data_IF_274727889549
#
_entry.id   IF_274727889549
#
_cell.length_a   1.000
_cell.length_b   1.000
_cell.length_c   1.000
_cell.angle_alpha   90.00
_cell.angle_beta   90.00
_cell.angle_gamma   90.00
#
_symmetry.space_group_name_H-M   'P 1'
#
loop_
_entity.id
_entity.type
_entity.pdbx_description
1 polymer ?
#
# COMPACT_ATOMS: atom_id res chain seq x y z
N UNK A 1 20.19 -24.64 -9.31
CA UNK A 1 19.43 -22.95 -9.48
C UNK A 1 18.30 -23.10 -10.17
N UNK A 2 18.01 -23.81 -11.27
CA UNK A 2 16.85 -23.64 -12.07
C UNK A 2 15.49 -24.31 -11.01
N UNK A 3 16.27 -25.65 -10.85
CA UNK A 3 14.95 -26.47 -10.36
C UNK A 3 14.53 -25.86 -8.87
N UNK A 4 15.37 -24.85 -7.94
CA UNK A 4 14.65 -24.57 -7.10
C UNK A 4 13.99 -23.24 -6.93
N UNK A 5 14.14 -22.57 -8.01
CA UNK A 5 13.10 -21.56 -8.70
C UNK A 5 11.97 -21.78 -9.13
N UNK A 6 11.86 -22.77 -9.91
CA UNK A 6 10.41 -23.40 -10.41
C UNK A 6 9.64 -24.21 -9.08
N UNK A 7 10.30 -24.94 -8.39
CA UNK A 7 9.67 -25.36 -7.25
C UNK A 7 9.24 -24.20 -6.57
N UNK A 8 9.92 -23.13 -6.31
CA UNK A 8 9.26 -21.81 -5.66
C UNK A 8 8.23 -20.77 -5.77
N UNK A 9 8.25 -20.61 -7.52
CA UNK A 9 7.74 -20.17 -7.85
C UNK A 9 6.07 -21.14 -8.18
N UNK A 10 6.27 -22.20 -8.15
CA UNK A 10 5.20 -23.24 -8.04
C UNK A 10 4.48 -23.20 -6.43
N UNK A 11 5.46 -23.11 -5.58
CA UNK A 11 4.67 -22.74 -4.19
C UNK A 11 4.33 -21.45 -3.74
N UNK A 12 4.66 -20.57 -4.65
CA UNK A 12 4.31 -19.11 -4.59
C UNK A 12 2.81 -18.93 -4.66
N UNK A 13 3.03 -19.44 -6.11
CA UNK A 13 1.87 -18.84 -7.01
C UNK A 13 0.57 -20.11 -7.09
N UNK A 14 1.27 -21.47 -6.56
CA UNK A 14 -0.21 -22.28 -7.03
C UNK A 14 -0.60 -22.60 -5.31
N UNK A 15 0.20 -22.62 -4.50
CA UNK A 15 -0.08 -22.72 -3.16
C UNK A 15 -0.88 -20.87 -2.37
N UNK A 16 0.02 -19.90 -3.49
CA UNK A 16 -1.01 -18.45 -3.03
C UNK A 16 -2.59 -19.16 -3.33
N UNK A 17 -2.80 -19.41 -4.69
CA UNK A 17 -4.19 -19.45 -5.26
C UNK A 17 -5.11 -20.35 -4.71
N UNK A 18 -4.63 -21.35 -4.14
CA UNK A 18 -5.33 -22.42 -3.45
C UNK A 18 -5.13 -22.06 -2.28
N UNK A 19 -4.40 -21.24 -1.65
CA UNK A 19 -4.93 -20.51 -0.47
C UNK A 19 -6.31 -19.64 -0.18
N UNK A 20 -6.39 -18.85 -1.55
CA UNK A 20 -7.46 -18.27 -1.29
C UNK A 20 -8.92 -18.93 -1.71
N UNK A 21 -8.56 -19.69 -3.01
CA UNK A 21 -9.81 -20.97 -3.04
C UNK A 21 -10.55 -20.96 -1.42
N UNK A 22 -9.87 -22.00 -0.72
CA UNK A 22 -9.30 -22.08 0.45
C UNK A 22 -10.68 -21.05 1.30
N UNK A 23 -9.47 -20.26 1.23
CA UNK A 23 -10.35 -19.10 2.28
C UNK A 23 -11.53 -18.47 1.91
N UNK A 24 -12.23 -18.60 0.61
CA UNK A 24 -13.45 -18.29 0.10
C UNK A 24 -14.40 -18.94 0.68
N UNK A 25 -13.59 -20.64 0.35
CA UNK A 25 -15.04 -21.57 0.72
C UNK A 25 -14.91 -21.84 2.42
N UNK A 26 -14.40 -21.22 3.27
CA UNK A 26 -14.46 -20.96 4.48
C UNK A 26 -15.20 -19.62 4.96
N UNK A 27 -15.14 -18.81 3.94
CA UNK A 27 -15.31 -17.46 4.10
C UNK A 27 -14.45 -16.64 5.90
N UNK A 28 -13.25 -16.71 5.45
CA UNK A 28 -12.14 -16.51 6.29
C UNK A 28 -11.10 -15.08 5.27
N UNK A 29 -11.13 -14.41 5.78
CA UNK A 29 -9.97 -13.44 5.13
C UNK A 29 -8.75 -14.07 4.81
N UNK A 30 -8.41 -14.07 3.18
CA UNK A 30 -7.19 -15.01 2.81
C UNK A 30 -5.46 -14.15 2.87
N UNK A 31 -5.72 -13.53 3.49
CA UNK A 31 -4.81 -12.90 3.97
C UNK A 31 -3.96 -13.71 5.32
N UNK A 32 -4.84 -14.63 5.93
CA UNK A 32 -4.36 -15.60 7.21
C UNK A 32 -3.92 -16.73 6.59
N UNK A 33 -4.61 -17.01 5.57
CA UNK A 33 -4.06 -18.19 4.75
C UNK A 33 -2.92 -18.04 4.28
N UNK A 34 -2.71 -16.62 3.40
CA UNK A 34 -1.38 -16.68 2.73
C UNK A 34 -0.05 -16.53 3.96
N UNK A 35 -0.40 -15.43 4.71
CA UNK A 35 0.84 -15.64 6.05
C UNK A 35 0.89 -16.83 6.53
N UNK A 36 -0.06 -17.82 6.75
CA UNK A 36 0.11 -19.19 7.22
C UNK A 36 0.98 -19.82 6.28
N UNK A 37 0.92 -19.68 5.20
CA UNK A 37 1.66 -20.58 4.30
C UNK A 37 3.03 -20.54 3.84
N UNK A 38 2.98 -18.94 3.47
CA UNK A 38 4.63 -18.75 3.71
C UNK A 38 5.59 -19.16 4.42
N UNK A 39 5.27 -18.40 5.98
CA UNK A 39 5.33 -18.81 7.16
C UNK A 39 5.53 -20.31 7.36
N UNK A 40 4.54 -21.57 6.89
CA UNK A 40 5.16 -22.54 7.01
C UNK A 40 5.90 -23.08 5.76
N UNK A 41 5.98 -22.97 4.88
CA UNK A 41 6.83 -23.00 3.67
C UNK A 41 8.36 -22.47 3.99
N UNK A 42 8.73 -21.62 4.23
CA UNK A 42 9.96 -20.81 4.38
C UNK A 42 10.35 -21.31 5.71
N UNK A 43 9.89 -19.86 6.52
CA UNK A 43 10.57 -20.46 8.21
C UNK A 43 10.20 -21.76 8.98
N UNK A 44 9.44 -22.99 8.85
CA UNK A 44 9.31 -23.64 9.55
C UNK A 44 9.45 -25.07 8.80
N UNK A 45 9.70 -25.07 7.49
CA UNK A 45 9.94 -26.17 6.53
C UNK A 45 11.57 -25.80 5.75
N UNK A 46 11.43 -24.83 5.83
CA UNK A 46 12.89 -24.33 5.25
C UNK A 46 12.78 -24.45 3.48
N UNK A 47 11.72 -24.95 3.14
CA UNK A 47 11.34 -25.11 1.79
C UNK A 47 11.27 -24.16 0.37
N UNK A 48 11.92 -22.78 1.08
CA UNK A 48 11.34 -21.59 0.13
C UNK A 48 12.10 -20.29 1.18
N UNK A 49 13.79 -19.87 0.54
CA UNK A 49 13.74 -19.06 1.05
C UNK A 49 14.08 -18.16 -0.31
N UNK A 50 13.32 -17.18 -0.34
CA UNK A 50 13.15 -15.90 -1.24
C UNK A 50 14.14 -15.18 -1.35
N UNK A 51 15.18 -15.07 -0.63
CA UNK A 51 16.28 -14.64 -0.82
C UNK A 51 17.61 -14.84 -1.48
N UNK A 52 17.28 -15.74 -1.19
CA UNK A 52 18.13 -16.99 -1.75
C UNK A 52 17.80 -17.36 -2.79
N UNK A 53 16.68 -17.97 -3.02
CA UNK A 53 16.08 -17.85 -4.53
C UNK A 53 15.99 -17.08 -6.05
N UNK A 54 15.89 -15.83 -5.40
CA UNK A 54 15.40 -14.77 -6.57
C UNK A 54 17.22 -13.70 -5.57
N UNK A 55 17.38 -13.77 -5.26
CA UNK A 55 18.78 -13.04 -4.91
C UNK A 55 19.08 -11.55 -5.07
N UNK A 56 19.12 -10.62 -5.66
CA UNK A 56 19.48 -9.46 -5.59
C UNK A 56 18.35 -8.97 -6.56
N UNK A 57 17.25 -10.05 -7.25
CA UNK A 57 16.39 -9.68 -7.93
C UNK A 57 14.90 -9.73 -7.62
N UNK A 58 15.27 -10.23 -5.89
CA UNK A 58 13.98 -9.95 -5.38
C UNK A 58 13.21 -8.84 -5.28
N UNK A 59 14.14 -7.57 -4.71
CA UNK A 59 13.80 -6.56 -4.60
C UNK A 59 12.89 -5.77 -5.56
N UNK A 60 13.42 -5.37 -6.86
CA UNK A 60 12.83 -5.30 -8.25
C UNK A 60 11.62 -6.09 -8.68
N UNK A 61 11.57 -7.32 -8.21
CA UNK A 61 10.48 -8.15 -8.49
C UNK A 61 9.41 -6.96 -7.82
N UNK A 62 9.63 -7.34 -5.95
CA UNK A 62 8.58 -7.20 -5.38
C UNK A 62 7.68 -5.75 -5.50
N UNK A 63 9.05 -4.89 -6.36
CA UNK A 63 8.82 -3.43 -6.42
C UNK A 63 7.67 -3.21 -7.79
N UNK A 64 7.82 -4.11 -8.58
CA UNK A 64 6.85 -4.21 -9.80
C UNK A 64 5.38 -4.67 -9.35
N UNK A 65 5.55 -5.74 -8.48
CA UNK A 65 4.61 -6.15 -8.36
C UNK A 65 3.47 -4.92 -7.22
N UNK A 66 4.42 -4.35 -6.25
CA UNK A 66 3.69 -3.47 -5.14
C UNK A 66 3.35 -2.07 -6.24
N UNK A 67 3.77 -1.92 -7.88
CA UNK A 67 3.26 -0.75 -8.50
C UNK A 67 1.86 -1.34 -9.22
N UNK A 68 1.90 -2.86 -9.75
CA UNK A 68 0.72 -2.72 -9.84
C UNK A 68 -0.67 -2.65 -9.03
N UNK A 69 -0.27 -3.33 -7.24
CA UNK A 69 -0.62 -2.79 -7.19
C UNK A 69 -1.39 -1.41 -5.88
N UNK A 70 -0.50 -0.35 -6.14
CA UNK A 70 -0.95 0.74 -6.17
C UNK A 70 -1.58 1.42 -7.24
N UNK A 71 -0.74 0.89 -8.16
CA UNK A 71 -1.63 1.27 -9.26
C UNK A 71 -3.18 1.35 -9.29
N UNK A 72 -3.84 0.19 -8.89
CA UNK A 72 -5.23 -0.37 -8.67
C UNK A 72 -5.62 0.52 -7.79
N UNK A 73 -4.72 0.40 -6.48
CA UNK A 73 -5.59 1.47 -5.90
C UNK A 73 -5.41 2.86 -6.25
N UNK A 74 -4.95 3.13 -6.76
CA UNK A 74 -5.30 4.32 -7.67
C UNK A 74 -6.62 4.90 -8.55
N UNK A 75 -6.56 3.52 -9.17
CA UNK A 75 -7.91 3.26 -10.20
C UNK A 75 -8.88 3.32 -9.45
N UNK A 76 -8.93 2.97 -8.40
CA UNK A 76 -10.35 2.82 -7.19
C UNK A 76 -10.62 4.74 -6.57
N UNK A 77 -9.88 6.14 -7.44
CA UNK A 77 -9.87 7.03 -6.16
C UNK A 77 -10.27 7.78 -7.60
N UNK A 78 -11.49 7.61 -8.04
CA UNK A 78 -12.83 8.93 -8.25
C UNK A 78 -13.13 10.27 -7.66
N UNK A 79 -12.26 11.76 -8.43
CA UNK A 79 -12.50 12.67 -7.78
C UNK A 79 -14.02 13.29 -7.75
N UNK A 80 -15.06 12.86 -8.70
CA UNK A 80 -16.54 13.22 -8.53
C UNK A 80 -16.98 12.44 -7.75
N UNK A 81 -17.18 10.72 -7.76
CA UNK A 81 -17.87 10.23 -6.76
C UNK A 81 -16.95 10.93 -5.29
N UNK A 82 -15.97 10.73 -5.13
CA UNK A 82 -15.74 11.75 -3.78
C UNK A 82 -16.40 12.74 -3.19
N UNK A 83 -16.67 13.93 -4.21
CA UNK A 83 -17.18 15.14 -4.25
C UNK A 83 -18.80 14.99 -4.06
N UNK A 84 -19.30 13.60 -4.55
CA UNK A 84 -20.69 13.59 -4.64
C UNK A 84 -21.15 12.87 -3.14
N UNK A 85 -20.08 12.36 -2.46
CA UNK A 85 -20.36 11.91 -1.13
C UNK A 85 -20.50 12.63 -0.03
N UNK A 86 -20.23 14.04 -0.52
CA UNK A 86 -20.41 15.17 0.40
C UNK A 86 -19.73 15.97 1.16
N UNK A 87 -19.59 16.97 1.15
CA UNK A 87 -18.10 17.87 1.77
C UNK A 87 -17.67 17.70 3.17
N UNK A 88 -18.47 16.94 4.16
CA UNK A 88 -18.55 16.09 5.15
C UNK A 88 -17.60 15.14 5.45
N UNK A 89 -18.13 13.96 4.07
CA UNK A 89 -16.67 13.08 4.19
C UNK A 89 -15.01 13.58 3.54
N UNK A 90 -15.58 14.29 2.47
CA UNK A 90 -13.97 14.76 2.14
C UNK A 90 -13.65 15.76 3.11
N UNK A 91 -14.18 16.32 4.41
CA UNK A 91 -13.35 16.94 5.36
C UNK A 91 -12.88 16.29 6.52
N UNK A 92 -13.18 15.17 6.64
CA UNK A 92 -13.52 14.45 7.46
C UNK A 92 -11.98 13.40 7.33
N UNK A 93 -12.05 12.71 6.14
CA UNK A 93 -10.74 12.27 5.77
C UNK A 93 -9.63 12.49 5.25
N UNK A 94 -9.71 13.76 4.52
CA UNK A 94 -8.84 14.56 4.55
C UNK A 94 -8.15 15.13 6.27
N UNK A 95 -8.62 15.25 7.09
CA UNK A 95 -8.20 15.75 8.49
C UNK A 95 -7.90 14.30 8.90
N UNK A 96 -8.48 13.22 9.09
CA UNK A 96 -8.04 11.88 9.40
C UNK A 96 -6.84 11.45 9.17
N UNK A 97 -6.10 11.60 7.65
CA UNK A 97 -4.69 11.55 7.52
C UNK A 97 -3.75 11.37 8.02
N UNK A 98 -3.71 12.42 7.92
CA UNK A 98 -2.45 13.68 8.90
C UNK A 98 -2.55 13.03 10.69
N UNK A 99 -3.34 13.05 11.02
CA UNK A 99 -4.15 12.96 12.47
C UNK A 99 -3.58 11.31 12.64
N UNK A 100 -3.97 10.34 11.53
CA UNK A 100 -3.65 9.38 11.72
C UNK A 100 -1.43 8.86 11.72
N UNK A 101 -1.29 9.50 10.57
CA UNK A 101 0.36 9.70 10.81
C UNK A 101 1.03 10.32 11.59
N UNK A 102 0.83 11.42 12.75
CA UNK A 102 1.10 11.94 13.72
C UNK A 102 1.24 10.96 14.77
N UNK A 103 0.00 10.47 15.29
CA UNK A 103 -0.22 9.83 16.11
C UNK A 103 0.11 7.97 16.12
N UNK A 104 -0.34 7.55 15.25
CA UNK A 104 0.91 6.59 14.42
C UNK A 104 2.44 6.38 14.91
N UNK A 105 2.94 7.48 14.50
CA UNK A 105 4.65 8.01 14.40
C UNK A 105 4.67 8.00 15.95
N UNK A 106 4.07 8.85 16.71
CA UNK A 106 4.21 9.19 18.08
C UNK A 106 3.98 7.99 18.93
N UNK A 107 2.78 6.83 18.41
CA UNK A 107 2.72 5.57 19.16
C UNK A 107 4.06 4.38 19.06
N UNK A 108 4.91 4.74 17.30
CA UNK A 108 5.98 3.61 17.60
C UNK A 108 7.19 4.43 18.30
N UNK A 109 7.65 5.84 18.00
CA UNK A 109 8.56 6.10 19.03
C UNK A 109 8.29 5.99 20.62
N UNK A 110 7.11 6.41 21.36
CA UNK A 110 6.85 6.37 22.47
C UNK A 110 6.48 4.51 22.97
N UNK A 111 6.11 3.90 22.83
CA UNK A 111 5.81 2.46 22.54
C UNK A 111 6.27 1.68 22.20
N UNK A 112 6.84 1.67 20.71
CA UNK A 112 7.64 0.64 20.28
C UNK A 112 9.37 0.76 20.66
N UNK A 113 9.54 2.31 21.23
CA UNK A 113 10.82 2.75 21.19
C UNK A 113 11.77 2.53 20.24
N UNK A 114 10.78 2.88 19.40
CA UNK A 114 11.79 3.36 17.83
C UNK A 114 12.46 4.79 17.63
N UNK A 115 13.59 4.60 16.59
CA UNK A 115 13.79 6.11 16.33
C UNK A 115 12.90 6.57 15.56
N UNK A 116 12.98 8.30 15.61
CA UNK A 116 11.86 9.27 15.34
C UNK A 116 11.88 8.75 13.51
N UNK A 117 12.70 8.34 12.58
CA UNK A 117 13.03 7.97 11.06
C UNK A 117 11.99 6.85 10.82
N UNK A 118 12.15 5.31 11.85
CA UNK A 118 11.67 4.49 11.33
C UNK A 118 10.37 4.65 11.86
N UNK A 119 10.02 5.30 12.71
CA UNK A 119 8.74 5.56 13.25
C UNK A 119 7.95 6.63 12.34
N UNK A 120 8.19 7.35 11.82
CA UNK A 120 7.55 8.28 10.65
C UNK A 120 6.87 7.47 9.58
N UNK A 121 7.63 6.34 9.33
CA UNK A 121 7.96 5.59 7.90
C UNK A 121 6.56 4.28 8.55
N UNK A 122 6.85 3.53 9.92
CA UNK A 122 5.79 3.07 10.11
C UNK A 122 4.26 3.86 10.49
N UNK A 123 4.26 5.21 10.89
CA UNK A 123 3.10 5.86 11.13
C UNK A 123 2.43 6.48 9.80
N UNK A 124 3.70 6.65 8.31
CA UNK A 124 3.02 6.37 6.85
C UNK A 124 2.82 5.02 6.74
N UNK A 125 2.54 3.90 7.17
CA UNK A 125 2.50 2.59 6.72
C UNK A 125 0.90 2.56 7.54
N UNK A 126 1.00 3.21 8.13
CA UNK A 126 -0.17 2.84 9.47
C UNK A 126 -1.22 3.82 8.86
N UNK A 127 -1.53 4.66 8.16
CA UNK A 127 -1.93 5.54 7.38
C UNK A 127 -2.81 4.40 6.55
N UNK A 128 -2.42 3.72 5.59
CA UNK A 128 -3.00 3.04 4.37
C UNK A 128 -3.98 1.69 5.32
N UNK A 129 -5.29 1.96 4.60
CA UNK A 129 -6.35 1.52 5.22
C UNK A 129 -6.87 0.65 3.89
N UNK A 130 -7.44 -0.82 3.77
CA UNK A 130 -7.53 -1.04 2.10
C UNK A 130 -9.27 -1.30 1.62
N UNK A 131 -9.14 -0.61 0.90
CA UNK A 131 -10.38 -0.71 0.11
C UNK A 131 -10.81 -2.56 -0.03
N UNK A 132 -10.31 -3.12 -0.27
CA UNK A 132 -10.55 -4.84 -1.09
C UNK A 132 -10.85 -5.33 0.55
N UNK A 133 -10.54 -5.40 1.55
CA UNK A 133 -11.07 -5.73 2.84
C UNK A 133 -12.46 -4.99 3.74
N UNK A 134 -12.59 -3.41 3.20
CA UNK A 134 -13.75 -3.31 3.70
C UNK A 134 -14.63 -2.87 3.32
N UNK A 135 -15.09 -2.76 1.75
CA UNK A 135 -15.66 -2.71 1.03
C UNK A 135 -16.70 -4.22 0.89
N UNK A 136 -16.00 -5.40 0.88
CA UNK A 136 -16.24 -6.26 1.45
C UNK A 136 -17.28 -6.35 2.23
N UNK A 137 -17.21 -5.86 3.84
CA UNK A 137 -17.66 -5.77 5.02
C UNK A 137 -18.88 -4.47 4.68
N UNK A 138 -18.49 -3.81 4.14
CA UNK A 138 -19.25 -2.76 4.21
C UNK A 138 -20.90 -3.38 3.19
N UNK A 139 -20.86 -4.25 2.20
CA UNK A 139 -22.07 -4.48 1.51
C UNK A 139 -22.66 -5.63 2.40
N UNK A 140 -21.91 -6.29 3.45
CA UNK A 140 -22.59 -7.00 4.55
C UNK A 140 -23.09 -6.51 5.63
N UNK A 141 -22.22 -5.18 6.17
CA UNK A 141 -22.71 -4.55 7.33
C UNK A 141 -23.85 -3.74 7.02
N UNK A 142 -25.36 -3.63 7.37
CA UNK A 142 -26.23 -2.87 7.19
C UNK A 142 -25.71 -1.81 8.23
N UNK A 143 -24.99 -0.89 7.76
CA UNK A 143 -24.79 0.42 8.29
C UNK A 143 -25.49 1.65 7.39
N UNK A 144 -25.63 2.59 8.51
CA UNK A 144 -26.08 4.34 7.97
C UNK A 144 -25.22 4.56 6.44
N UNK A 145 -25.72 4.67 5.39
CA UNK A 145 -25.21 5.35 4.74
C UNK A 145 -24.11 6.37 5.01
N UNK A 146 -24.18 7.09 5.60
CA UNK A 146 -23.13 8.48 5.94
C UNK A 146 -22.04 7.69 6.65
N UNK A 147 -21.69 6.68 7.77
CA UNK A 147 -20.85 5.98 8.53
C UNK A 147 -19.89 4.89 7.04
N UNK A 148 -21.18 4.40 6.51
CA UNK A 148 -20.53 3.41 4.88
C UNK A 148 -19.70 3.61 4.31
N UNK A 149 -20.33 5.45 3.83
CA UNK A 149 -19.58 6.53 3.32
C UNK A 149 -18.26 7.12 3.38
N UNK A 150 -18.34 7.42 4.54
CA UNK A 150 -16.83 7.82 5.34
C UNK A 150 -15.58 6.48 5.21
N UNK A 151 -16.50 5.25 6.00
CA UNK A 151 -15.45 4.13 6.04
C UNK A 151 -14.93 3.69 4.58
N UNK A 152 -16.26 4.06 3.15
CA UNK A 152 -15.44 3.37 1.78
C UNK A 152 -14.40 4.54 1.15
N UNK A 153 -14.72 6.18 1.53
CA UNK A 153 -13.84 6.86 1.21
C UNK A 153 -12.42 6.91 1.91
N UNK A 154 -12.24 6.80 3.34
CA UNK A 154 -11.43 6.78 3.87
C UNK A 154 -10.07 5.77 3.31
N UNK A 155 -10.45 4.63 2.56
CA UNK A 155 -10.40 3.19 2.11
C UNK A 155 -9.79 3.57 1.50
N UNK A 156 -10.52 4.19 0.31
CA UNK A 156 -10.38 4.70 -1.18
C UNK A 156 -9.30 5.74 -1.12
N UNK A 157 -9.29 6.50 0.03
CA UNK A 157 -8.17 8.11 -0.47
C UNK A 157 -6.78 7.08 0.12
N UNK A 158 -7.04 7.18 1.40
CA UNK A 158 -5.68 6.54 2.26
C UNK A 158 -4.92 5.67 1.90
N UNK A 159 -5.32 4.65 0.43
CA UNK A 159 -4.85 3.76 -0.09
C UNK A 159 -3.39 4.17 -1.06
N UNK A 160 -4.30 4.92 -1.51
CA UNK A 160 -2.80 5.34 -2.74
C UNK A 160 -1.95 6.74 -2.15
N UNK A 161 -2.92 7.68 -1.59
CA UNK A 161 -2.13 8.73 -0.40
C UNK A 161 -1.31 8.03 0.71
N UNK A 162 -1.33 7.08 1.10
CA UNK A 162 -0.54 6.25 2.14
C UNK A 162 0.87 5.80 1.63
N UNK A 163 0.44 5.05 0.32
CA UNK A 163 1.81 5.14 -0.60
C UNK A 163 2.39 5.61 -0.72
N UNK A 164 1.82 6.90 -1.25
CA UNK A 164 2.44 8.41 -1.22
C UNK A 164 3.65 8.93 -0.44
N UNK A 165 2.85 8.99 0.69
CA UNK A 165 3.06 9.56 1.93
C UNK A 165 4.34 8.69 1.83
N UNK A 166 4.22 7.02 2.08
CA UNK A 166 5.70 6.57 2.61
C UNK A 166 6.27 6.91 1.89
N UNK A 167 6.45 6.63 0.53
CA UNK A 167 7.55 6.56 -0.47
C UNK A 167 8.35 8.13 -0.29
N UNK A 168 7.85 9.32 0.30
CA UNK A 168 8.13 10.35 0.55
C UNK A 168 8.81 10.23 1.70
N UNK A 169 8.10 9.59 2.58
CA UNK A 169 8.84 9.89 4.04
C UNK A 169 10.50 8.50 4.00
N UNK A 170 9.95 7.22 3.72
CA UNK A 170 11.79 6.92 3.19
C UNK A 170 12.55 8.06 2.76
N UNK A 171 12.22 8.57 1.54
CA UNK A 171 12.84 9.03 0.59
C UNK A 171 13.80 10.27 1.46
N UNK A 172 13.13 11.07 2.63
CA UNK A 172 13.20 11.97 3.44
C UNK A 172 14.68 11.66 4.57
N UNK A 173 14.40 10.31 4.78
CA UNK A 173 14.92 9.59 5.80
C UNK A 173 16.01 8.75 5.70
N UNK A 174 16.13 8.46 4.22
CA UNK A 174 17.69 7.81 3.17
C UNK A 174 18.28 8.96 2.92
N UNK A 175 17.98 10.11 2.54
CA UNK A 175 18.70 11.31 1.94
C UNK A 175 19.01 12.04 3.03
N UNK A 176 18.42 12.14 4.70
CA UNK A 176 18.78 13.15 5.13
C UNK A 176 20.48 13.17 5.74
N UNK A 177 20.52 11.64 6.01
CA UNK A 177 21.53 11.35 6.90
C UNK A 177 23.55 11.57 6.12
N UNK A 178 23.14 11.99 4.97
CA UNK A 178 24.16 12.07 3.96
C UNK A 178 24.33 13.68 3.95
N UNK A 179 23.68 14.65 4.36
CA UNK A 179 24.29 15.97 4.18
C UNK A 179 23.41 16.73 5.09
N UNK A 180 24.79 17.51 5.79
CA UNK A 180 24.76 18.64 7.21
C UNK A 180 24.73 19.91 7.33
N UNK A 181 23.49 20.33 7.02
CA UNK A 181 23.61 21.93 6.22
C UNK A 181 22.18 22.99 6.30
N UNK A 182 22.16 23.90 6.44
CA UNK A 182 20.76 24.55 5.67
C UNK A 182 20.84 24.58 4.44
N UNK A 183 21.71 24.40 3.60
CA UNK A 183 21.96 24.21 1.86
C UNK A 183 21.17 22.72 2.33
N UNK A 184 21.36 21.49 2.76
CA UNK A 184 21.01 20.22 2.39
C UNK A 184 19.39 20.51 2.84
N UNK A 185 18.59 21.24 3.74
CA UNK A 185 17.09 20.98 3.70
C UNK A 185 16.69 21.52 1.95
N UNK A 186 17.49 22.71 1.47
CA UNK A 186 16.87 23.16 0.38
C UNK A 186 17.23 21.95 -0.61
N UNK A 187 18.48 21.63 -0.52
CA UNK A 187 18.70 20.53 -1.75
C UNK A 187 17.91 19.08 -1.99
N UNK A 188 17.73 18.30 -0.51
CA UNK A 188 16.43 17.21 -0.34
C UNK A 188 15.74 18.09 -0.67
N UNK A 189 14.66 19.34 -0.66
CA UNK A 189 13.39 19.55 -1.26
C UNK A 189 13.24 19.55 -2.43
N UNK A 190 14.60 19.98 -3.08
CA UNK A 190 14.56 20.10 -4.34
C UNK A 190 14.45 18.59 -5.21
N UNK A 191 15.46 17.67 -4.46
CA UNK A 191 15.48 16.28 -4.85
C UNK A 191 13.86 15.68 -4.89
N UNK A 192 13.33 15.99 -3.73
CA UNK A 192 11.97 15.33 -3.86
C UNK A 192 10.86 16.20 -4.48
N UNK A 193 11.50 17.20 -4.90
CA UNK A 193 9.84 17.91 -5.84
C UNK A 193 10.83 17.45 -7.05
N UNK A 194 11.77 17.13 -7.42
CA UNK A 194 12.55 16.97 -9.20
C UNK A 194 11.80 15.46 -8.65
N UNK A 195 12.06 14.28 -7.97
CA UNK A 195 11.32 13.02 -8.26
C UNK A 195 10.29 13.27 -8.30
N UNK A 196 9.42 13.39 -6.54
CA UNK A 196 7.95 13.42 -7.15
C UNK A 196 7.44 14.27 -8.68
N UNK A 197 8.05 15.43 -9.20
CA UNK A 197 7.33 15.91 -10.07
C UNK A 197 7.23 15.11 -11.25
N UNK A 198 8.72 14.71 -11.55
CA UNK A 198 8.90 13.68 -12.69
C UNK A 198 8.10 12.31 -13.13
N UNK A 199 7.80 11.95 -11.68
CA UNK A 199 6.94 10.83 -11.16
C UNK A 199 5.52 11.42 -11.45
N UNK A 200 5.36 12.37 -11.33
CA UNK A 200 3.59 13.49 -11.69
C UNK A 200 3.63 13.43 -12.99
N UNK A 201 4.76 14.16 -13.77
CA UNK A 201 4.61 14.19 -14.75
C UNK A 201 4.31 12.97 -15.66
N UNK A 202 5.84 11.61 -14.96
CA UNK A 202 5.03 10.12 -16.30
C UNK A 202 4.21 9.97 -15.96
N UNK A 203 3.39 9.64 -14.43
CA UNK A 203 2.02 9.14 -14.52
C UNK A 203 0.87 9.47 -15.02
N UNK A 204 0.99 11.06 -14.72
CA UNK A 204 -0.52 11.91 -15.80
C UNK A 204 0.23 11.96 -17.03
N UNK A 205 1.35 11.90 -17.60
CA UNK A 205 1.45 11.59 -18.96
C UNK A 205 0.82 10.63 -19.85
N UNK A 206 1.17 9.60 -18.84
CA UNK A 206 0.97 8.01 -19.35
C UNK A 206 -0.21 7.50 -19.52
N UNK A 207 -1.39 8.85 -18.45
CA UNK A 207 -2.73 8.33 -18.52
C UNK A 207 -3.30 9.48 -19.45
N UNK A 208 -2.70 9.87 -20.24
CA UNK A 208 -3.18 11.18 -21.40
C UNK A 208 -2.85 10.78 -22.33
N UNK A 209 -1.79 9.64 -22.94
CA UNK A 209 -0.93 8.96 -24.12
C UNK A 209 -2.27 7.69 -23.93
N UNK A 210 -2.95 7.18 -22.78
CA UNK A 210 -4.01 5.86 -22.89
C UNK A 210 -4.93 6.79 -23.16
N UNK A 211 -5.48 7.55 -23.06
CA UNK A 211 -6.82 8.65 -22.97
C UNK A 211 -7.10 8.66 -24.56
N UNK A 212 -5.81 9.32 -24.82
CA UNK A 212 -5.62 9.74 -26.51
C UNK A 212 -5.79 8.59 -27.56
N UNK A 213 -5.20 7.62 -27.02
CA UNK A 213 -5.03 6.27 -27.71
C UNK A 213 -6.10 5.76 -27.87
N UNK A 214 -6.85 5.35 -26.45
CA UNK A 214 -8.16 4.73 -26.91
C UNK A 214 -9.30 5.60 -26.94
N UNK A 215 -9.44 6.97 -27.50
CA UNK A 215 -10.07 7.74 -27.86
C UNK A 215 -10.12 7.73 -29.42
N UNK A 216 -8.69 7.41 -29.88
CA UNK A 216 -8.85 7.07 -31.29
C UNK A 216 -8.99 6.22 -31.78
N UNK A 217 -9.30 4.94 -30.42
CA UNK A 217 -8.99 3.53 -31.57
C UNK A 217 -8.30 3.16 -31.87
N UNK A 218 -6.82 3.74 -31.55
CA UNK A 218 -5.59 3.50 -32.03
C UNK A 218 -4.82 2.28 -31.55
N UNK A 219 -5.54 1.01 -30.66
CA UNK A 219 -4.93 0.29 -29.89
C UNK A 219 -6.11 -0.86 -29.81
N UNK A 220 -6.19 -1.53 -30.11
CA UNK A 220 -6.81 -3.31 -30.63
C UNK A 220 -7.25 -3.75 -28.95
N UNK A 221 -8.95 -4.16 -29.37
CA UNK A 221 -9.57 -4.00 -27.66
C UNK A 221 -8.27 -5.00 -26.42
N UNK A 222 -8.02 -6.08 -27.29
CA UNK A 222 -6.69 -7.34 -26.79
C UNK A 222 -5.40 -6.98 -26.40
N UNK A 223 -5.24 -5.65 -26.70
CA UNK A 223 -3.90 -5.06 -26.13
C UNK A 223 -4.02 -3.50 -25.39
N UNK A 224 -5.33 -3.23 -24.87
CA UNK A 224 -5.57 -2.50 -23.92
C UNK A 224 -5.41 -2.72 -22.81
N UNK A 225 -5.31 -3.81 -22.34
CA UNK A 225 -5.32 -4.11 -21.03
C UNK A 225 -3.88 -4.98 -20.83
N UNK A 226 -2.75 -5.20 -21.14
CA UNK A 226 -1.42 -5.20 -21.33
C UNK A 226 -0.69 -3.76 -21.87
N UNK A 227 -1.49 -3.12 -22.33
CA UNK A 227 -1.06 -1.76 -22.28
C UNK A 227 -1.12 -0.95 -21.47
N UNK A 228 -2.03 -1.07 -20.50
CA UNK A 228 -2.18 -0.60 -19.05
C UNK A 228 -1.33 -0.99 -17.93
N UNK A 229 -1.16 -2.10 -18.03
CA UNK A 229 0.06 -3.08 -17.33
C UNK A 229 1.21 -2.57 -17.49
N UNK A 230 1.74 -2.75 -18.98
CA UNK A 230 3.32 -1.88 -19.40
C UNK A 230 2.86 -0.87 -18.66
N UNK A 231 2.07 0.16 -19.50
CA UNK A 231 2.30 1.64 -19.15
C UNK A 231 2.69 2.16 -17.46
N UNK A 232 1.62 1.00 -16.64
CA UNK A 232 2.03 0.99 -15.09
C UNK A 232 3.49 0.64 -14.43
N UNK A 233 3.84 -0.31 -15.29
CA UNK A 233 5.07 -0.88 -14.80
C UNK A 233 6.38 0.47 -15.43
N UNK A 234 6.10 1.37 -16.48
CA UNK A 234 6.84 1.80 -17.16
C UNK A 234 6.58 3.19 -16.45
N UNK A 235 5.60 3.58 -15.12
CA UNK A 235 5.32 4.67 -14.55
C UNK A 235 5.75 5.11 -13.42
N UNK A 236 6.11 3.20 -12.96
CA UNK A 236 6.94 3.09 -12.01
C UNK A 236 8.25 2.83 -11.99
N UNK A 237 9.06 2.19 -13.03
CA UNK A 237 10.49 2.04 -13.11
C UNK A 237 11.29 3.11 -13.48
N UNK A 238 10.86 3.91 -14.82
CA UNK A 238 11.28 5.19 -14.95
C UNK A 238 11.48 5.90 -14.14
N UNK A 239 10.55 6.76 -13.16
CA UNK A 239 10.99 7.11 -11.89
C UNK A 239 11.35 6.69 -10.87
N UNK A 240 11.60 5.42 -10.93
CA UNK A 240 12.31 4.76 -10.12
C UNK A 240 13.82 4.48 -10.22
N UNK A 241 14.39 5.20 -11.60
CA UNK A 241 15.65 5.16 -11.84
C UNK A 241 15.92 7.19 -11.49
N UNK A 242 15.09 7.49 -11.62
CA UNK A 242 15.61 8.81 -10.69
C UNK A 242 15.68 8.96 -9.47
N UNK A 243 14.76 8.69 -8.62
CA UNK A 243 14.89 8.66 -7.21
C UNK A 243 14.13 7.10 -6.66
N UNK A 244 14.41 6.89 -5.65
CA UNK A 244 14.32 4.95 -6.16
C UNK A 244 13.00 4.73 -5.04
N UNK A 245 12.35 5.55 -4.39
CA UNK A 245 11.20 5.46 -4.26
C UNK A 245 9.79 6.53 -4.94
N UNK A 246 10.31 7.13 -6.33
CA UNK A 246 9.19 7.83 -6.79
C UNK A 246 8.77 6.98 -7.74
N UNK A 247 8.87 5.74 -7.77
CA UNK A 247 8.13 4.29 -8.97
C UNK A 247 7.22 4.36 -8.57
N UNK A 248 6.68 4.36 -6.94
CA UNK A 248 5.36 4.52 -6.40
C UNK A 248 4.61 5.56 -6.77
N UNK A 249 4.83 6.78 -6.35
CA UNK A 249 4.67 7.51 -6.55
C UNK A 249 4.02 7.77 -8.33
N UNK A 250 4.92 7.69 -9.11
CA UNK A 250 4.33 7.42 -10.56
C UNK A 250 3.24 6.39 -10.98
N UNK A 251 3.33 5.15 -10.40
CA UNK A 251 2.50 4.52 -10.26
C UNK A 251 1.17 4.78 -9.94
N UNK A 252 0.99 5.19 -8.86
CA UNK A 252 0.06 5.96 -8.03
C UNK A 252 -0.72 6.98 -8.82
N UNK A 253 0.21 7.74 -9.22
CA UNK A 253 -0.41 8.99 -10.17
C UNK A 253 -0.96 8.85 -11.21
N UNK A 254 -0.34 7.33 -11.96
CA UNK A 254 -0.92 7.32 -13.29
C UNK A 254 -2.52 6.54 -12.91
N UNK A 255 -2.55 5.56 -12.32
CA UNK A 255 -3.45 5.09 -11.58
C UNK A 255 -4.49 6.20 -11.19
N UNK A 256 -4.40 6.91 -10.73
CA UNK A 256 -5.53 8.15 -10.10
C UNK A 256 -5.97 8.98 -11.63
N UNK A 257 -4.99 9.02 -12.29
CA UNK A 257 -5.32 9.92 -13.46
C UNK A 257 -6.40 9.43 -13.99
N UNK A 258 -6.12 8.27 -14.54
CA UNK A 258 -6.55 7.13 -15.42
C UNK A 258 -7.89 7.29 -15.13
N UNK A 259 -8.23 7.59 -13.74
CA UNK A 259 -9.59 7.09 -13.40
C UNK A 259 -10.26 8.61 -13.37
N UNK A 260 -9.64 9.46 -13.56
CA UNK A 260 -10.37 10.75 -13.73
C UNK A 260 -10.84 11.25 -14.89
N UNK A 261 -9.72 10.61 -15.92
CA UNK A 261 -9.81 10.79 -17.53
C UNK A 261 -10.91 9.99 -18.32
N UNK A 262 -11.71 9.58 -17.92
CA UNK A 262 -13.00 8.92 -18.52
C UNK A 262 -12.49 8.13 -19.87
N UNK A 263 -11.97 7.54 -19.64
CA UNK A 263 -11.39 6.77 -20.89
C UNK A 263 -12.17 5.19 -21.46
N UNK A 264 -12.64 5.50 -22.58
CA UNK A 264 -13.51 4.48 -22.86
C UNK A 264 -13.36 3.14 -23.00
N UNK A 265 -13.82 1.83 -22.71
CA UNK A 265 -13.71 0.64 -21.88
C UNK A 265 -13.04 0.10 -20.84
N UNK A 266 -12.37 1.48 -19.95
CA UNK A 266 -11.79 1.03 -18.56
C UNK A 266 -12.48 0.12 -17.60
N UNK A 267 -13.94 0.53 -17.62
CA UNK A 267 -15.13 -0.84 -17.01
C UNK A 267 -14.45 -2.26 -17.31
N UNK A 268 -14.53 -2.61 -18.15
CA UNK A 268 -14.31 -4.14 -18.93
C UNK A 268 -12.62 -4.20 -18.82
N UNK A 269 -11.77 -3.83 -18.41
CA UNK A 269 -10.07 -3.58 -17.59
C UNK A 269 -10.35 -4.15 -16.04
N UNK A 270 -11.26 -3.14 -15.48
CA UNK A 270 -11.59 -3.58 -14.52
C UNK A 270 -11.55 -5.09 -14.03
N UNK A 271 -11.58 -5.85 -14.42
CA UNK A 271 -12.26 -7.52 -13.81
C UNK A 271 -11.01 -8.17 -14.12
N UNK A 272 -9.90 -8.08 -15.27
CA UNK A 272 -8.66 -8.48 -15.44
C UNK A 272 -7.95 -7.77 -14.47
N UNK A 273 -7.41 -6.61 -14.10
CA UNK A 273 -6.90 -5.90 -13.41
C UNK A 273 -7.04 -6.82 -12.47
N UNK A 274 -8.33 -6.64 -11.62
CA UNK A 274 -8.20 -7.58 -10.28
C UNK A 274 -8.08 -8.70 -10.11
N UNK A 275 -8.36 -9.80 -10.81
CA UNK A 275 -7.45 -10.94 -11.37
C UNK A 275 -5.70 -11.60 -11.12
N UNK A 276 -5.31 -10.20 -11.75
CA UNK A 276 -4.04 -9.88 -11.61
C UNK A 276 -3.42 -9.46 -9.99
N UNK A 277 -4.08 -8.22 -9.60
CA UNK A 277 -4.01 -7.93 -8.29
C UNK A 277 -3.99 -8.88 -7.10
N UNK A 278 -5.08 -9.63 -7.33
CA UNK A 278 -5.43 -10.76 -6.34
C UNK A 278 -4.07 -11.85 -6.35
N UNK A 279 -3.55 -12.41 -7.71
CA UNK A 279 -2.62 -12.74 -7.87
C UNK A 279 -1.12 -12.40 -7.10
N UNK A 280 -0.80 -11.20 -7.52
CA UNK A 280 0.27 -10.32 -6.93
C UNK A 280 0.18 -10.38 -5.69
N UNK A 281 -1.23 -9.86 -4.80
CA UNK A 281 -0.96 -9.79 -3.45
C UNK A 281 -0.39 -11.29 -2.71
N UNK A 282 -0.97 -12.79 -3.33
CA UNK A 282 -0.82 -13.86 -3.23
C UNK A 282 0.55 -13.98 -3.03
N UNK A 283 1.19 -14.07 -4.47
CA UNK A 283 2.57 -14.24 -4.19
C UNK A 283 3.49 -13.05 -3.22
N UNK A 284 3.37 -11.67 -3.29
CA UNK A 284 4.03 -11.10 -2.28
C UNK A 284 3.35 -11.54 -0.93
N UNK A 285 2.03 -11.78 -0.46
CA UNK A 285 2.26 -12.21 1.47
C UNK A 285 3.23 -13.78 1.42
N UNK A 286 2.81 -14.47 0.11
CA UNK A 286 3.53 -15.78 0.62
C UNK A 286 5.46 -15.59 -0.01
N UNK A 287 5.83 -14.52 -0.40
CA UNK A 287 7.25 -14.32 -0.56
C UNK A 287 7.81 -13.58 0.86
N UNK A 288 7.00 -12.22 1.37
CA UNK A 288 7.26 -11.42 2.61
C UNK A 288 7.18 -12.56 3.54
N UNK A 289 6.31 -12.96 3.65
CA UNK A 289 6.52 -14.03 5.05
C UNK A 289 7.11 -15.46 5.32
N UNK A 290 7.62 -16.25 4.11
CA UNK A 290 8.92 -16.64 3.72
C UNK A 290 10.34 -16.54 3.95
N UNK A 291 10.50 -15.20 4.04
CA UNK A 291 11.66 -14.30 4.17
C UNK A 291 11.64 -14.08 5.06
N UNK A 292 11.11 -14.23 6.57
CA UNK A 292 10.97 -13.90 7.74
C UNK A 292 11.87 -14.71 8.49
N UNK A 293 12.87 -14.12 9.29
CA UNK A 293 13.66 -14.84 10.36
C UNK A 293 12.82 -15.18 11.52
N UNK A 294 13.01 -16.61 11.77
CA UNK A 294 12.62 -17.07 13.19
C UNK A 294 13.19 -16.32 14.42
N UNK A 295 14.40 -15.96 14.41
CA UNK A 295 14.83 -15.53 15.27
C UNK A 295 14.59 -13.92 15.36
N UNK A 296 14.13 -13.48 14.62
CA UNK A 296 13.10 -11.99 14.85
C UNK A 296 12.14 -12.03 15.56
N UNK A 297 11.42 -12.94 14.86
CA UNK A 297 10.11 -13.38 15.43
C UNK A 297 10.15 -13.99 17.32
N UNK A 298 11.39 -14.86 17.28
CA UNK A 298 11.26 -14.97 18.68
C UNK A 298 11.84 -14.19 19.83
N UNK A 299 12.03 -13.17 19.06
CA UNK A 299 12.51 -11.76 19.86
C UNK A 299 10.82 -10.83 19.90
N UNK A 300 10.01 -11.63 19.78
CA UNK A 300 8.37 -10.38 19.90
C UNK A 300 8.50 -10.07 21.43
N UNK A 301 8.56 -8.96 21.13
CA UNK A 301 9.54 -8.24 22.31
C UNK A 301 7.59 -7.63 22.84
N UNK A 302 7.56 -7.08 24.19
CA UNK A 302 6.83 -6.32 24.55
C UNK A 302 6.32 -4.93 24.43
N UNK A 303 7.34 -4.75 23.75
CA UNK A 303 6.81 -3.53 23.01
C UNK A 303 6.02 -3.36 21.81
N UNK A 304 6.66 -4.66 20.81
CA UNK A 304 5.64 -5.07 19.58
C UNK A 304 4.12 -4.80 20.13
N UNK A 305 4.14 -5.83 20.91
CA UNK A 305 2.35 -6.32 21.25
C UNK A 305 1.81 -5.54 21.83
N UNK A 306 2.38 -4.29 22.85
CA UNK A 306 2.31 -3.21 23.41
C UNK A 306 1.98 -1.64 21.98
N UNK A 307 2.48 -1.73 21.22
CA UNK A 307 2.02 -0.74 19.85
C UNK A 307 1.48 -1.64 19.05
N UNK A 308 1.02 -2.98 18.65
CA UNK A 308 -0.07 -3.09 18.48
C UNK A 308 -1.06 -2.90 19.09
N UNK A 309 -1.32 -3.06 20.28
CA UNK A 309 -2.59 -2.68 20.99
C UNK A 309 -2.58 -1.31 20.72
N UNK A 310 -1.84 -0.25 21.29
CA UNK A 310 -2.03 1.03 21.10
C UNK A 310 -2.27 1.53 19.86
N UNK A 311 -2.18 1.04 19.22
CA UNK A 311 -2.70 1.40 17.55
C UNK A 311 -4.05 1.01 17.59
N UNK A 312 -4.25 -0.05 18.20
CA UNK A 312 -5.84 -0.79 17.75
C UNK A 312 -6.47 0.21 18.87
N UNK A 313 -6.07 0.31 20.20
CA UNK A 313 -7.65 0.51 20.62
C UNK A 313 -7.31 1.93 21.52
N UNK A 314 -6.11 2.73 20.92
CA UNK A 314 -5.90 4.48 21.26
C UNK A 314 -5.65 5.11 20.05
N UNK A 315 -4.79 5.47 19.16
CA UNK A 315 -4.31 5.75 17.87
C UNK A 315 -5.85 5.72 16.92
N UNK A 316 -5.89 4.40 16.50
CA UNK A 316 -7.30 4.61 16.02
C UNK A 316 -8.34 5.53 16.36
N UNK A 317 -9.02 5.08 17.50
CA UNK A 317 -9.80 5.82 18.28
C UNK A 317 -9.56 7.11 18.49
N UNK A 318 -8.21 7.66 18.42
CA UNK A 318 -8.11 8.96 19.06
C UNK A 318 -8.52 9.87 17.92
N UNK A 319 -7.91 9.30 16.30
CA UNK A 319 -7.61 10.00 15.34
C UNK A 319 -9.05 10.24 15.04
N UNK A 320 -9.42 9.30 14.82
CA UNK A 320 -11.62 9.29 14.35
C UNK A 320 -11.90 10.78 15.12
N UNK A 321 -12.00 10.32 16.76
CA UNK A 321 -12.45 11.06 17.88
C UNK A 321 -11.93 12.82 17.50
N UNK A 322 -10.86 12.80 16.99
CA UNK A 322 -10.15 14.06 16.93
C UNK A 322 -10.93 14.45 14.96
N UNK A 323 -10.64 13.70 14.21
CA UNK A 323 -11.18 13.79 12.92
C UNK A 323 -12.94 14.25 12.93
N UNK A 324 -13.38 13.53 13.37
CA UNK A 324 -14.78 13.75 13.62
C UNK A 324 -15.57 14.99 14.67
N UNK A 325 -14.42 15.34 15.55
CA UNK A 325 -15.23 16.13 16.42
C UNK A 325 -16.14 17.59 16.10
N UNK A 326 -16.16 17.89 14.84
CA UNK A 326 -16.96 19.10 14.47
C UNK A 326 -17.73 17.94 13.20
N UNK A 327 -18.31 17.06 13.61
CA UNK A 327 -19.10 16.01 12.41
C UNK A 327 -20.21 15.98 13.25
N UNK A 328 -21.22 15.28 12.65
CA UNK A 328 -22.88 15.39 12.98
C UNK A 328 -22.95 13.61 13.33
N UNK A 329 -21.69 12.72 12.93
CA UNK A 329 -21.71 11.43 13.95
C UNK A 329 -21.95 11.51 15.37
N UNK A 330 -22.95 10.53 15.55
CA UNK A 330 -23.26 10.25 16.72
C UNK A 330 -22.13 9.42 17.35
N UNK A 331 -22.21 9.44 18.91
CA UNK A 331 -20.87 8.57 19.79
C UNK A 331 -20.93 6.82 19.30
N UNK A 332 -22.29 6.68 18.68
CA UNK A 332 -22.08 5.02 18.88
C UNK A 332 -21.32 5.08 17.08
N UNK A 333 -21.85 5.64 16.48
CA UNK A 333 -20.97 5.53 14.86
C UNK A 333 -19.83 5.82 15.09
N UNK A 334 -19.07 6.97 16.13
CA UNK A 334 -17.40 7.58 15.99
C UNK A 334 -16.93 6.28 16.85
N UNK A 335 -17.56 5.68 18.02
CA UNK A 335 -16.80 4.21 18.02
C UNK A 335 -16.48 3.32 17.41
N UNK A 336 -17.69 2.81 16.69
CA UNK A 336 -17.98 1.49 15.85
C UNK A 336 -16.87 2.06 14.27
N UNK A 337 -17.38 2.95 13.63
CA UNK A 337 -15.98 3.83 12.84
C UNK A 337 -14.47 4.00 13.27
N UNK A 338 -14.25 4.15 14.70
CA UNK A 338 -13.29 4.40 15.01
C UNK A 338 -12.48 3.13 15.26
N UNK A 339 -13.35 1.98 15.65
CA UNK A 339 -13.24 0.42 15.64
C UNK A 339 -12.70 0.06 14.23
N UNK A 340 -13.27 0.05 13.21
CA UNK A 340 -13.10 -0.66 12.00
C UNK A 340 -11.87 0.49 11.42
N UNK A 341 -10.83 -0.42 11.10
CA UNK A 341 -9.57 0.16 10.23
C UNK A 341 -9.07 -0.90 9.50
N UNK A 342 -9.45 -1.68 8.79
CA UNK A 342 -8.28 -3.27 8.14
C UNK A 342 -7.22 -2.94 7.61
N UNK A 343 -6.15 -2.94 7.94
CA UNK A 343 -5.03 -2.71 7.14
C UNK A 343 -5.19 -3.00 5.52
N UNK A 344 -4.80 -2.50 4.50
CA UNK A 344 -4.83 -3.45 3.51
C UNK A 344 -3.80 -3.90 2.83
N UNK A 345 -3.54 -4.24 2.03
CA UNK A 345 -2.91 -4.79 0.84
C UNK A 345 -1.43 -4.02 0.51
N UNK A 346 -1.73 -2.94 0.56
CA UNK A 346 -0.78 -2.07 0.02
C UNK A 346 -0.28 -1.78 1.33
N UNK A 347 -0.46 -1.36 2.78
CA UNK A 347 -0.16 -1.53 3.57
C UNK A 347 1.17 -2.20 3.83
N UNK A 348 0.71 -3.88 3.64
CA UNK A 348 2.08 -4.86 3.97
C UNK A 348 3.00 -4.87 2.49
N UNK A 349 2.31 -5.00 1.64
CA UNK A 349 3.00 -4.68 0.23
C UNK A 349 4.23 -3.84 0.75
N UNK A 350 4.04 -2.13 0.64
CA UNK A 350 4.65 -1.13 0.61
C UNK A 350 5.75 -1.51 2.08
N UNK A 351 5.17 -1.83 3.50
CA UNK A 351 6.31 -3.11 4.52
C UNK A 351 7.32 -3.74 3.92
N UNK A 352 6.83 -4.32 3.45
CA UNK A 352 8.04 -5.57 2.82
C UNK A 352 8.54 -4.48 1.80
N UNK A 353 8.63 -3.74 1.09
CA UNK A 353 9.72 -2.52 0.38
C UNK A 353 10.68 -1.70 1.45
N UNK A 354 9.82 -0.88 2.04
CA UNK A 354 10.19 -0.22 2.98
C UNK A 354 11.35 -0.88 4.37
N UNK A 355 11.00 -1.89 4.99
CA UNK A 355 11.86 -2.68 5.63
C UNK A 355 12.97 -2.67 5.63
N UNK A 356 13.48 -3.35 4.51
CA UNK A 356 14.98 -3.51 3.84
C UNK A 356 15.52 -2.25 3.73
N UNK A 357 14.96 -1.21 3.34
CA UNK A 357 15.68 0.04 2.91
C UNK A 357 16.30 0.81 4.05
N UNK A 358 15.42 0.79 5.37
CA UNK A 358 15.23 1.40 6.44
C UNK A 358 16.71 -0.11 7.09
N UNK A 359 16.53 -0.75 7.08
CA UNK A 359 17.88 -1.51 7.42
C UNK A 359 18.96 -1.46 6.65
N UNK A 360 19.43 -1.01 5.35
CA UNK A 360 20.16 -0.38 4.63
C UNK A 360 21.00 0.61 4.89
N UNK A 361 20.15 1.37 4.97
CA UNK A 361 20.22 2.98 5.85
C UNK A 361 20.75 2.88 7.36
N UNK A 362 21.20 2.24 7.78
CA UNK A 362 21.54 2.02 9.16
C UNK A 362 20.59 1.96 10.16
N UNK A 363 19.02 1.75 9.92
CA UNK A 363 18.40 2.21 11.12
C UNK A 363 18.38 0.99 11.64
N UNK A 364 17.98 0.62 13.22
CA UNK A 364 18.24 -0.07 13.92
C UNK A 364 16.37 -0.28 14.29
N UNK A 365 15.54 -1.31 13.72
CA UNK A 365 14.14 -0.86 13.88
C UNK A 365 13.78 -1.73 12.52
N UNK A 366 14.38 -1.49 11.34
CA UNK A 366 13.70 -1.77 10.13
C UNK A 366 13.55 -3.38 9.42
N UNK A 367 14.01 -4.02 10.71
CA UNK A 367 13.84 -5.23 10.26
C UNK A 367 12.16 -6.26 11.16
#
# INVERSE_FOLDING_TARGET
MEQGVATAVLCIVAGGIAAQVIASRFRIPAIVLLLGLGFLIGPVLGLLHPSQAFGPNLRPLIGLAVAIVVFEGGLALDFRELRAAGEGVLRLTAIALPINFVLGTVAAHLVGGMLWGPSAVFGAILVVTGPTVILPLLRHARLERRSAAFLRWEAIVNDPVGAILTAIVIEILVGLPHRSGEEAVTDLALHLAEGAGAAAVLGVGSAFLVAWAFRRDLVPETLKTPLLLALALVAYAVPNLLMHEAGLIGATVFGIALANLHVPGIAELRRFKEALVVLLVSCLFVVLTADLDLTVLGKLSLPVIALTATTLFVVRPAALWLATWRSDLTWRERLFVGWIGPRGIVAAAVAGLAGPRLSEAGYAGGT
#
